data_IF_687536667129
#
_entry.id   IF_687536667129
#
_cell.length_a   1.000
_cell.length_b   1.000
_cell.length_c   1.000
_cell.angle_alpha   90.00
_cell.angle_beta   90.00
_cell.angle_gamma   90.00
#
_symmetry.space_group_name_H-M   'P 1'
#
loop_
_entity.id
_entity.type
_entity.pdbx_description
1 polymer ?
#
# COMPACT_ATOMS: atom_id res chain seq x y z
N UNK A 1 -6.31 -23.75 -18.39
CA UNK A 1 -5.55 -23.92 -16.98
C UNK A 1 -6.32 -22.99 -16.26
N UNK A 2 -5.78 -21.66 -16.37
CA UNK A 2 -5.62 -20.00 -15.73
C UNK A 2 -7.01 -19.44 -15.46
N UNK A 3 -7.93 -19.68 -16.37
CA UNK A 3 -9.07 -18.61 -16.64
C UNK A 3 -10.15 -18.92 -15.72
N UNK A 4 -9.81 -20.33 -15.34
CA UNK A 4 -10.84 -20.97 -14.27
C UNK A 4 -10.71 -20.16 -12.48
N UNK A 5 -9.54 -20.16 -12.31
CA UNK A 5 -8.97 -19.35 -11.21
C UNK A 5 -10.15 -18.02 -11.12
N UNK A 6 -10.21 -17.25 -12.40
CA UNK A 6 -10.79 -15.73 -12.15
C UNK A 6 -12.06 -16.25 -12.29
N UNK A 7 -12.86 -17.53 -12.79
CA UNK A 7 -13.95 -17.52 -12.49
C UNK A 7 -14.54 -18.27 -11.14
N UNK A 8 -13.38 -18.80 -10.22
CA UNK A 8 -13.99 -19.03 -8.89
C UNK A 8 -13.84 -17.77 -8.02
N UNK A 9 -12.98 -16.92 -8.55
CA UNK A 9 -12.87 -15.58 -7.73
C UNK A 9 -13.71 -14.42 -7.97
N UNK A 10 -14.91 -14.67 -8.86
CA UNK A 10 -15.97 -14.02 -9.15
C UNK A 10 -17.15 -14.53 -8.44
N UNK A 11 -17.78 -15.63 -8.07
CA UNK A 11 -18.67 -15.86 -6.75
C UNK A 11 -18.35 -15.37 -5.26
N UNK A 12 -17.00 -15.53 -5.22
CA UNK A 12 -16.40 -15.02 -3.65
C UNK A 12 -16.76 -13.50 -4.20
N UNK A 13 -15.93 -12.91 -4.73
CA UNK A 13 -16.38 -11.09 -4.92
C UNK A 13 -17.35 -10.41 -4.65
N UNK A 14 -18.38 -11.08 -5.69
CA UNK A 14 -19.63 -10.74 -5.73
C UNK A 14 -20.42 -11.30 -4.32
N UNK A 15 -20.20 -12.12 -3.55
CA UNK A 15 -20.46 -12.83 -1.90
C UNK A 15 -20.10 -11.21 -1.28
N UNK A 16 -18.81 -10.87 -0.87
CA UNK A 16 -18.33 -9.86 -0.37
C UNK A 16 -18.60 -8.68 -0.67
N UNK A 17 -19.25 -8.47 -1.90
CA UNK A 17 -19.48 -6.82 -1.92
C UNK A 17 -21.00 -6.94 -1.79
N UNK A 18 -21.92 -7.90 -1.70
CA UNK A 18 -23.39 -8.18 -1.58
C UNK A 18 -23.17 -8.03 0.23
N UNK A 19 -21.86 -8.73 0.97
CA UNK A 19 -22.08 -9.12 2.06
C UNK A 19 -21.21 -7.96 2.72
N UNK A 20 -20.83 -6.72 1.83
CA UNK A 20 -20.28 -5.46 2.56
C UNK A 20 -20.75 -4.63 2.97
N UNK A 21 -21.70 -3.71 2.90
CA UNK A 21 -22.75 -2.94 3.65
C UNK A 21 -23.15 -3.53 4.90
N UNK A 22 -23.63 -4.83 5.28
CA UNK A 22 -23.74 -5.44 6.19
C UNK A 22 -23.12 -5.63 7.42
N UNK A 23 -21.50 -6.22 7.06
CA UNK A 23 -20.49 -6.80 7.80
C UNK A 23 -19.63 -5.21 7.90
N UNK A 24 -19.29 -4.33 7.03
CA UNK A 24 -18.52 -3.06 7.59
C UNK A 24 -19.65 -2.04 7.82
N UNK A 25 -20.97 -2.07 8.09
CA UNK A 25 -21.79 -1.22 8.46
C UNK A 25 -21.29 -0.31 9.97
N UNK A 26 -20.62 -1.43 10.50
CA UNK A 26 -19.88 -0.78 11.87
C UNK A 26 -18.67 -0.06 11.51
N UNK A 27 -18.06 -0.12 10.29
CA UNK A 27 -16.98 1.18 9.90
C UNK A 27 -17.37 2.28 9.47
N UNK A 28 -18.42 2.30 9.16
CA UNK A 28 -19.60 3.55 8.52
C UNK A 28 -19.71 5.05 9.47
N UNK A 29 -19.97 4.14 10.61
CA UNK A 29 -19.65 5.41 12.24
C UNK A 29 -18.62 5.94 12.04
N UNK A 30 -17.29 5.41 11.78
CA UNK A 30 -15.58 6.35 11.71
C UNK A 30 -15.63 6.78 11.16
N UNK A 31 -16.74 7.26 9.84
CA UNK A 31 -16.66 8.29 8.70
C UNK A 31 -16.85 9.73 9.11
N UNK A 32 -17.07 9.81 10.14
CA UNK A 32 -16.82 11.32 10.43
C UNK A 32 -15.31 11.42 10.74
N UNK A 33 -14.79 12.87 9.70
CA UNK A 33 -13.50 13.19 9.88
C UNK A 33 -11.99 12.35 9.19
N UNK A 34 -12.67 11.03 8.17
CA UNK A 34 -11.70 10.25 7.65
C UNK A 34 -10.53 10.99 6.41
N UNK A 35 -10.02 11.97 6.74
CA UNK A 35 -9.31 13.21 5.92
C UNK A 35 -8.54 12.22 5.18
N UNK A 36 -8.64 12.36 3.85
CA UNK A 36 -7.69 11.41 2.42
C UNK A 36 -6.11 11.77 2.59
N UNK A 37 -5.50 11.07 3.57
CA UNK A 37 -4.03 11.08 3.26
C UNK A 37 -3.35 11.08 1.80
N UNK A 38 -3.30 11.82 1.43
CA UNK A 38 -3.08 12.13 -0.08
C UNK A 38 -1.80 11.92 -0.20
N UNK A 39 -1.28 13.15 1.01
CA UNK A 39 0.22 13.08 1.34
C UNK A 39 0.96 11.16 1.55
N UNK A 40 0.67 10.51 2.59
CA UNK A 40 1.31 9.25 2.59
C UNK A 40 0.64 8.19 1.84
N UNK A 41 -0.73 8.47 1.62
CA UNK A 41 -0.85 7.73 -0.48
C UNK A 41 0.41 7.51 -1.51
N UNK A 42 0.47 9.30 -1.23
CA UNK A 42 1.79 8.83 -2.76
C UNK A 42 2.87 8.78 -1.86
N UNK A 43 3.49 9.12 -0.88
CA UNK A 43 5.04 8.53 -0.58
C UNK A 43 4.81 6.42 -0.69
N UNK A 44 3.92 5.78 0.13
CA UNK A 44 3.98 4.67 0.37
C UNK A 44 3.57 4.15 -1.35
N UNK A 45 3.59 4.40 -2.25
CA UNK A 45 3.11 4.18 -3.53
C UNK A 45 4.36 4.19 -4.25
N UNK A 46 4.87 5.66 -4.31
CA UNK A 46 6.12 5.93 -4.73
C UNK A 46 7.40 4.95 -4.32
N UNK A 47 7.30 4.85 -3.01
CA UNK A 47 8.61 3.91 -2.26
C UNK A 47 8.57 2.59 -2.70
N UNK A 48 7.00 2.02 -2.81
CA UNK A 48 6.94 0.56 -2.91
C UNK A 48 7.35 0.39 -4.81
N UNK A 49 7.02 1.50 -5.54
CA UNK A 49 7.15 0.89 -6.79
C UNK A 49 8.80 1.23 -6.83
N UNK A 50 9.47 2.27 -6.23
CA UNK A 50 10.72 2.15 -6.22
C UNK A 50 11.49 0.91 -5.87
N UNK A 51 11.04 0.74 -4.63
CA UNK A 51 11.59 -0.22 -4.12
C UNK A 51 11.54 -2.01 -4.85
N UNK A 52 10.30 -2.08 -5.72
CA UNK A 52 9.98 -3.00 -6.48
C UNK A 52 10.84 -2.92 -8.19
N UNK A 53 11.38 -1.41 -8.29
CA UNK A 53 12.37 -1.39 -9.56
C UNK A 53 13.72 -1.94 -9.03
N UNK A 54 14.31 -1.32 -7.87
CA UNK A 54 15.82 -1.73 -7.30
C UNK A 54 15.69 -2.93 -7.48
N UNK A 55 15.00 -4.06 -6.59
CA UNK A 55 15.02 -4.65 -6.40
C UNK A 55 15.05 -5.76 -7.79
N UNK A 56 14.15 -5.81 -8.90
CA UNK A 56 14.26 -6.17 -10.31
C UNK A 56 15.63 -5.51 -11.15
N UNK A 57 15.87 -4.59 -10.78
CA UNK A 57 17.11 -3.78 -11.70
C UNK A 57 18.61 -4.05 -11.11
N UNK A 58 18.40 -4.55 -9.68
CA UNK A 58 19.95 -5.07 -8.90
C UNK A 58 20.76 -5.72 -9.41
N UNK A 59 20.08 -6.69 -10.65
CA UNK A 59 20.24 -7.90 -10.70
C UNK A 59 21.05 -7.58 -12.60
N UNK A 60 20.64 -6.42 -12.97
CA UNK A 60 20.99 -6.11 -14.47
C UNK A 60 21.85 -4.93 -14.47
N UNK A 61 21.67 -3.96 -13.37
CA UNK A 61 22.92 -3.38 -13.28
C UNK A 61 23.80 -3.00 -11.87
N UNK A 62 23.45 -4.17 -10.80
CA UNK A 62 24.58 -4.82 -10.24
C UNK A 62 24.22 -3.87 -8.86
N UNK A 63 24.09 -4.26 -7.51
CA UNK A 63 23.92 -3.95 -6.70
C UNK A 63 25.42 -2.97 -6.23
N UNK A 64 26.06 -2.55 -6.43
CA UNK A 64 27.54 -1.47 -6.11
C UNK A 64 26.97 -0.48 -7.02
N UNK A 65 26.18 -0.46 -8.11
CA UNK A 65 26.20 0.69 -8.76
C UNK A 65 25.36 1.92 -7.93
N UNK A 66 26.15 3.24 -8.26
CA UNK A 66 25.47 4.60 -7.38
C UNK A 66 24.46 4.80 -7.95
N UNK A 67 23.60 4.12 -8.89
CA UNK A 67 22.05 4.33 -9.42
C UNK A 67 21.44 3.65 -8.45
N UNK A 68 22.20 2.24 -8.34
CA UNK A 68 20.67 1.42 -7.39
C UNK A 68 21.07 2.04 -6.22
N UNK A 69 22.27 2.20 -5.24
CA UNK A 69 22.11 2.34 -4.14
C UNK A 69 21.27 3.81 -3.77
N UNK A 70 21.43 4.82 -4.93
CA UNK A 70 20.36 5.95 -4.62
C UNK A 70 19.24 5.93 -4.68
N UNK A 71 18.14 4.99 -5.71
CA UNK A 71 17.35 4.58 -5.76
C UNK A 71 16.60 3.45 -4.08
N UNK A 72 17.63 2.83 -4.05
CA UNK A 72 17.40 2.20 -2.58
C UNK A 72 17.34 3.25 -1.09
N UNK A 73 18.17 4.43 -1.36
CA UNK A 73 18.12 4.74 -0.06
C UNK A 73 17.12 6.28 -0.88
N UNK A 74 16.59 6.76 -1.59
CA UNK A 74 15.30 7.30 -1.69
C UNK A 74 13.72 6.44 -1.46
N UNK A 75 13.80 5.56 -2.36
CA UNK A 75 12.53 4.03 -1.38
C UNK A 75 12.64 4.38 -0.08
N UNK A 76 13.78 3.81 0.90
CA UNK A 76 13.93 4.05 2.42
C UNK A 76 13.16 4.94 2.93
N UNK A 77 13.73 6.32 2.29
CA UNK A 77 13.54 7.77 2.63
C UNK A 77 11.97 7.98 2.25
N UNK A 78 11.35 7.71 1.39
CA UNK A 78 10.03 7.61 1.12
C UNK A 78 8.95 6.91 2.03
N UNK A 79 9.43 5.51 2.07
CA UNK A 79 8.55 4.33 3.31
C UNK A 79 8.64 4.92 4.65
N UNK A 80 10.15 5.50 5.28
CA UNK A 80 9.89 6.29 6.75
C UNK A 80 9.63 7.68 6.43
N UNK A 81 9.05 8.38 5.13
CA UNK A 81 8.29 9.84 5.22
C UNK A 81 6.73 9.10 5.68
N UNK A 82 6.46 8.15 5.04
CA UNK A 82 4.82 7.22 4.77
C UNK A 82 4.56 6.87 6.54
N UNK A 83 5.61 6.64 7.27
CA UNK A 83 5.26 5.94 8.66
C UNK A 83 5.23 6.80 9.46
N UNK A 84 5.96 8.48 9.22
CA UNK A 84 6.11 9.52 10.00
C UNK A 84 4.81 10.33 9.65
N UNK A 85 4.40 10.55 8.39
CA UNK A 85 3.42 11.31 8.44
C UNK A 85 1.93 10.65 8.64
N UNK A 86 1.79 9.19 8.79
CA UNK A 86 0.80 8.14 8.98
C UNK A 86 0.90 8.28 10.86
N UNK A 87 1.69 8.32 11.11
CA UNK A 87 2.14 8.57 12.96
C UNK A 87 1.67 9.69 13.28
N UNK A 88 1.64 10.64 12.24
CA UNK A 88 1.42 12.47 12.80
C UNK A 88 -0.47 12.28 12.22
N UNK A 89 -0.94 11.28 11.41
CA UNK A 89 -2.24 11.59 11.07
C UNK A 89 -2.92 11.28 11.85
N UNK A 90 -4.32 12.13 12.41
CA UNK A 90 -5.34 11.37 13.62
C UNK A 90 -6.31 10.15 12.77
N UNK A 91 -5.96 9.96 11.92
CA UNK A 91 -6.83 9.04 11.22
C UNK A 91 -6.03 7.59 10.33
N UNK A 92 -5.16 6.85 10.89
CA UNK A 92 -3.86 6.27 10.72
C UNK A 92 -4.76 4.90 9.59
N UNK A 93 -4.20 5.03 8.92
CA UNK A 93 -4.80 3.44 7.88
C UNK A 93 -4.04 2.59 8.16
N UNK A 94 -3.26 2.03 9.00
CA UNK A 94 -2.44 1.00 10.05
C UNK A 94 -2.94 1.42 11.24
N UNK A 95 -3.17 0.61 11.85
CA UNK A 95 -3.56 0.89 13.57
C UNK A 95 -2.06 0.67 13.95
N UNK A 96 -1.32 1.55 14.09
CA UNK A 96 0.20 1.05 14.59
C UNK A 96 0.12 0.90 16.00
N UNK A 97 -1.13 1.02 16.72
CA UNK A 97 -1.39 0.39 18.34
C UNK A 97 -1.75 -0.98 18.25
N UNK A 98 -0.96 -1.48 19.63
CA UNK A 98 -1.98 -3.04 19.51
C UNK A 98 -2.69 -3.07 20.82
#
# INVERSE_FOLDING_TARGET
>A
GWRWILFVNVPVAIAAFIFSPILLSETARQKGERQIDVPGAFAVTAGLAILVYVLSQGNTIGWGSPQTLGLFTLAVVLLVAFVIIESHVKAPLVRLSI
#
